data_IF_941860536525
#
_entry.id   IF_941860536525
#
_cell.length_a   1.000
_cell.length_b   1.000
_cell.length_c   1.000
_cell.angle_alpha   90.00
_cell.angle_beta   90.00
_cell.angle_gamma   90.00
#
_symmetry.space_group_name_H-M   'P 1'
#
loop_
_entity.id
_entity.type
_entity.pdbx_description
1 polymer ?
#
# COMPACT_ATOMS: atom_id res chain seq x y z
N UNK A 1 -12.11 -9.01 12.92
CA UNK A 1 -10.68 -9.74 12.67
C UNK A 1 -10.53 -9.92 11.25
N UNK A 2 -11.35 -9.12 10.04
CA UNK A 2 -10.83 -9.02 8.90
C UNK A 2 -9.43 -8.22 8.94
N UNK A 3 -9.03 -7.17 9.37
CA UNK A 3 -7.57 -6.36 9.19
C UNK A 3 -6.75 -7.13 9.74
N UNK A 4 -6.81 -7.86 11.02
CA UNK A 4 -5.63 -8.80 11.56
C UNK A 4 -5.21 -9.58 10.30
N UNK A 5 -6.41 -10.93 9.69
CA UNK A 5 -5.70 -11.41 8.77
C UNK A 5 -5.26 -11.24 7.56
N UNK A 6 -5.61 -9.54 6.94
CA UNK A 6 -5.10 -9.24 5.91
C UNK A 6 -3.70 -8.81 6.50
N UNK A 7 -3.13 -8.23 7.69
CA UNK A 7 -1.72 -7.62 8.20
C UNK A 7 -1.27 -9.44 8.45
N UNK A 8 -1.72 -10.40 8.90
CA UNK A 8 -0.62 -11.36 9.01
C UNK A 8 -0.49 -12.27 7.66
N UNK A 9 -1.83 -12.20 6.59
CA UNK A 9 -1.03 -12.23 4.99
C UNK A 9 -0.12 -12.32 4.63
N UNK A 10 0.99 -10.86 5.16
CA UNK A 10 2.17 -10.53 5.13
C UNK A 10 3.06 -11.12 5.80
N UNK A 11 4.73 -11.40 5.02
CA UNK A 11 5.36 -13.03 5.84
C UNK A 11 4.84 -14.27 5.77
N UNK A 12 3.52 -14.37 5.06
CA UNK A 12 3.07 -15.87 4.77
C UNK A 12 2.59 -16.45 5.68
N UNK A 13 1.66 -15.87 6.35
CA UNK A 13 0.86 -16.15 7.80
C UNK A 13 1.64 -16.72 8.67
N UNK A 14 2.68 -16.38 9.16
CA UNK A 14 3.57 -16.59 10.38
C UNK A 14 2.82 -16.67 11.61
N UNK A 15 2.08 -15.61 11.47
CA UNK A 15 1.48 -14.39 12.59
C UNK A 15 2.58 -13.39 13.33
N UNK A 16 3.78 -13.74 12.34
CA UNK A 16 4.97 -12.59 12.77
C UNK A 16 5.17 -11.30 11.71
N UNK A 17 4.83 -9.98 11.95
CA UNK A 17 5.03 -9.42 11.09
C UNK A 17 5.76 -7.87 11.32
N UNK A 18 7.61 -7.66 10.72
CA UNK A 18 7.97 -6.75 11.60
C UNK A 18 7.40 -4.63 11.13
N UNK A 19 7.15 -4.62 12.83
CA UNK A 19 7.16 -3.05 12.67
C UNK A 19 7.60 -2.69 11.74
N UNK A 20 7.23 -1.38 11.13
CA UNK A 20 7.40 -0.26 9.84
C UNK A 20 8.72 0.47 10.91
N UNK A 21 9.68 0.52 10.17
CA UNK A 21 11.04 1.29 10.65
C UNK A 21 11.01 3.03 11.34
N UNK A 22 9.73 3.33 10.86
CA UNK A 22 9.04 4.66 11.36
C UNK A 22 8.67 4.23 12.83
N UNK A 23 8.03 3.45 13.13
CA UNK A 23 7.15 3.08 13.98
C UNK A 23 8.42 2.64 15.22
N UNK A 24 9.28 1.82 14.73
CA UNK A 24 10.27 1.85 15.66
C UNK A 24 11.23 3.12 16.95
N UNK A 25 11.67 3.99 16.01
CA UNK A 25 12.03 5.17 16.52
C UNK A 25 11.38 5.91 17.42
N UNK A 26 11.60 6.09 18.47
CA UNK A 26 11.54 6.63 19.56
C UNK A 26 10.30 8.06 19.40
N UNK A 27 10.79 9.03 17.80
CA UNK A 27 10.23 9.93 17.82
C UNK A 27 9.24 9.53 17.14
N UNK A 28 8.55 8.68 16.60
CA UNK A 28 7.04 8.18 15.73
C UNK A 28 6.21 9.03 16.85
N UNK A 29 5.20 9.71 16.01
CA UNK A 29 4.14 9.99 16.64
C UNK A 29 2.82 9.64 15.52
N UNK A 30 2.08 8.65 16.19
CA UNK A 30 1.31 8.19 15.12
C UNK A 30 0.65 9.29 14.73
N UNK A 31 0.20 10.75 15.84
CA UNK A 31 -0.89 11.80 15.10
C UNK A 31 -0.56 12.64 15.04
N UNK A 32 0.72 12.67 13.85
CA UNK A 32 1.84 14.07 13.60
C UNK A 32 0.72 14.98 13.04
N UNK A 33 1.71 16.63 13.44
CA UNK A 33 0.83 17.34 13.22
C UNK A 33 0.44 17.56 11.94
N UNK A 34 -0.10 18.28 10.84
CA UNK A 34 0.17 18.45 9.55
C UNK A 34 0.89 18.95 8.87
N UNK A 35 1.54 19.85 9.99
CA UNK A 35 3.05 20.12 8.59
C UNK A 35 4.03 18.83 8.86
N UNK A 36 4.11 18.13 9.49
CA UNK A 36 4.86 16.70 9.51
C UNK A 36 4.28 15.44 8.34
N UNK A 37 2.76 15.43 8.24
CA UNK A 37 2.61 14.62 7.01
C UNK A 37 2.97 15.24 5.43
N UNK A 38 3.42 14.07 5.18
CA UNK A 38 3.89 14.46 3.41
C UNK A 38 3.19 13.33 3.20
N UNK A 39 2.54 13.74 1.92
CA UNK A 39 1.66 12.58 0.85
C UNK A 39 2.58 11.51 -0.08
N UNK A 40 2.40 10.42 0.47
CA UNK A 40 3.68 9.22 -0.22
C UNK A 40 3.59 8.57 -1.44
N UNK A 41 1.85 8.30 -1.27
CA UNK A 41 1.30 8.35 -2.93
C UNK A 41 -0.29 8.72 -3.03
N UNK A 42 -0.44 7.95 -4.37
CA UNK A 42 -2.06 8.49 -4.75
C UNK A 42 -2.64 7.33 -5.06
N UNK A 43 -3.30 6.18 -4.54
CA UNK A 43 -4.09 4.96 -5.32
C UNK A 43 -5.03 5.45 -5.78
N UNK A 44 -5.41 5.18 -7.24
CA UNK A 44 -6.62 5.16 -8.23
C UNK A 44 -7.55 4.36 -8.07
N UNK A 45 -8.12 3.98 -7.92
CA UNK A 45 -9.23 2.71 -7.94
C UNK A 45 -10.62 2.99 -9.11
N UNK A 46 -10.76 2.10 -9.48
CA UNK A 46 -11.99 2.19 -10.69
C UNK A 46 -12.68 0.18 -9.92
N UNK A 47 -13.68 0.21 -9.79
CA UNK A 47 -14.49 -0.52 -9.84
C UNK A 47 -15.34 -1.09 -10.93
N UNK A 48 -14.96 -2.37 -11.18
CA UNK A 48 -15.65 -2.68 -13.13
C UNK A 48 -17.01 -3.43 -13.04
N UNK A 49 -16.95 -4.39 -12.54
CA UNK A 49 -17.70 -5.84 -12.25
C UNK A 49 -17.09 -6.46 -11.01
N UNK A 50 -18.38 -6.89 -10.95
CA UNK A 50 -18.22 -8.87 -10.15
C UNK A 50 -18.29 -9.51 -10.79
N UNK A 51 -18.09 -10.79 -10.28
CA UNK A 51 -19.22 -12.53 -11.00
C UNK A 51 -19.49 -13.15 -9.35
N UNK A 52 -20.28 -14.16 -9.40
CA UNK A 52 -20.92 -15.19 -8.11
C UNK A 52 -20.89 -14.32 -6.70
N UNK A 53 -20.92 -13.41 -6.84
CA UNK A 53 -21.55 -12.35 -4.98
C UNK A 53 -22.23 -13.58 -4.95
N UNK A 54 -21.81 -14.26 -3.23
CA UNK A 54 -22.70 -14.84 -2.31
C UNK A 54 -24.09 -14.25 -2.34
N UNK A 55 -25.39 -14.77 -2.63
CA UNK A 55 -26.79 -14.78 -2.12
C UNK A 55 -27.11 -14.71 -0.99
N UNK A 56 -27.31 -13.73 -0.55
CA UNK A 56 -28.34 -13.71 0.72
C UNK A 56 -29.55 -14.03 0.52
N UNK A 57 -30.44 -15.13 1.00
CA UNK A 57 -31.28 -16.08 1.52
C UNK A 57 -31.95 -15.91 -0.10
N UNK A 58 -33.12 -15.77 -0.08
CA UNK A 58 -34.03 -16.05 -1.83
C UNK A 58 -34.47 -15.18 -2.60
N UNK A 59 -33.92 -13.67 -2.07
CA UNK A 59 -33.82 -12.50 -2.90
C UNK A 59 -32.92 -12.30 -4.24
N UNK A 60 -32.45 -11.91 -5.54
CA UNK A 60 -31.66 -11.40 -6.10
C UNK A 60 -30.76 -10.26 -5.42
N UNK A 61 -29.82 -9.99 -5.22
CA UNK A 61 -28.70 -9.33 -4.63
C UNK A 61 -28.82 -7.92 -5.48
N UNK A 62 -28.83 -7.10 -4.96
CA UNK A 62 -28.71 -5.28 -5.12
C UNK A 62 -27.41 -4.92 -4.81
N UNK A 63 -26.24 -5.46 -5.91
CA UNK A 63 -24.40 -5.13 -5.01
C UNK A 63 -24.48 -3.75 -5.10
N UNK A 64 -23.13 -2.95 -4.43
CA UNK A 64 -22.71 -1.89 -4.34
C UNK A 64 -21.51 -2.27 -3.55
N UNK A 65 -20.20 -1.60 -4.22
CA UNK A 65 -19.30 -2.07 -3.32
C UNK A 65 -18.52 -0.66 -2.42
N UNK A 66 -17.83 -1.26 -1.22
CA UNK A 66 -17.32 0.20 -0.66
C UNK A 66 -16.00 -0.15 -0.87
N UNK A 67 -15.74 1.35 -1.15
CA UNK A 67 -13.88 0.97 -1.23
C UNK A 67 -13.70 2.09 -0.42
N UNK A 68 -12.64 1.32 0.69
CA UNK A 68 -12.02 2.20 2.00
C UNK A 68 -10.64 2.21 2.32
N UNK A 69 -9.54 3.30 2.19
CA UNK A 69 -8.33 2.92 2.93
C UNK A 69 -8.58 2.76 4.40
N UNK A 70 -7.75 1.54 5.54
CA UNK A 70 -7.68 1.67 6.49
C UNK A 70 -6.29 1.79 6.93
N UNK A 71 -5.74 2.90 8.22
CA UNK A 71 -4.76 2.56 8.59
C UNK A 71 -4.41 3.77 9.87
N UNK A 72 -3.83 5.08 9.50
CA UNK A 72 -3.67 6.20 10.27
C UNK A 72 -4.86 6.67 10.41
N UNK A 73 -5.34 7.22 11.30
CA UNK A 73 -6.81 8.04 10.92
C UNK A 73 -6.35 9.33 10.13
N UNK A 74 -5.40 9.87 9.43
CA UNK A 74 -5.48 10.93 8.54
C UNK A 74 -5.57 10.17 6.96
N UNK A 75 -5.22 8.79 6.70
CA UNK A 75 -5.34 8.14 5.57
C UNK A 75 -6.50 7.26 5.03
N UNK A 76 -7.54 7.51 6.55
CA UNK A 76 -8.69 6.56 6.78
C UNK A 76 -10.03 7.68 5.16
N UNK A 77 -10.49 7.05 4.43
CA UNK A 77 -10.84 7.50 3.49
C UNK A 77 -11.84 6.48 2.61
N UNK A 78 -13.20 6.30 2.56
CA UNK A 78 -13.81 5.87 1.96
C UNK A 78 -14.99 6.44 0.42
N UNK A 79 -15.54 5.73 -0.23
CA UNK A 79 -15.61 5.73 -1.41
C UNK A 79 -17.07 4.74 -1.34
N UNK A 80 -18.05 4.99 -1.98
CA UNK A 80 -19.19 3.88 -2.61
C UNK A 80 -19.60 3.85 -4.07
N UNK A 81 -19.64 2.65 -4.70
CA UNK A 81 -19.93 2.38 -5.70
C UNK A 81 -21.69 3.04 -5.77
N UNK A 82 -22.87 2.67 -7.02
CA UNK A 82 -23.87 2.97 -7.13
C UNK A 82 -24.29 1.42 -6.94
N UNK A 83 -25.21 1.06 -6.59
CA UNK A 83 -25.86 -0.14 -6.71
C UNK A 83 -26.44 -0.28 -7.71
N UNK A 84 -26.46 -1.58 -8.39
CA UNK A 84 -27.34 -2.42 -9.34
C UNK A 84 -28.11 -2.96 -8.66
N UNK A 85 -28.96 -2.94 -9.62
CA UNK A 85 -30.58 -3.70 -9.06
C UNK A 85 -30.32 -5.42 -10.00
N UNK A 86 -30.73 -5.83 -8.66
CA UNK A 86 -31.07 -7.43 -9.29
C UNK A 86 -30.36 -8.32 -9.92
N UNK A 87 -28.86 -8.11 -9.57
CA UNK A 87 -27.59 -8.54 -10.29
C UNK A 87 -26.48 -8.87 -9.15
N UNK A 88 -26.59 -9.92 -8.62
CA UNK A 88 -25.58 -10.76 -7.87
C UNK A 88 -24.14 -11.30 -8.81
N UNK A 89 -24.74 -11.87 -10.07
CA UNK A 89 -24.12 -12.96 -10.65
C UNK A 89 -22.93 -12.15 -11.34
N UNK A 90 -23.36 -11.61 -12.26
CA UNK A 90 -22.28 -10.40 -12.99
C UNK A 90 -22.55 -9.23 -13.03
N UNK A 91 -22.73 -8.15 -11.52
CA UNK A 91 -22.99 -6.43 -11.86
C UNK A 91 -21.83 -6.02 -12.39
N UNK A 92 -22.10 -5.06 -13.57
CA UNK A 92 -21.21 -3.95 -14.23
C UNK A 92 -21.74 -2.77 -13.43
N UNK A 93 -20.18 -1.85 -13.18
CA UNK A 93 -20.41 -0.38 -12.01
C UNK A 93 -20.20 0.66 -13.62
N UNK A 94 -21.24 0.64 -14.36
CA UNK A 94 -21.21 1.28 -15.57
C UNK A 94 -20.65 2.61 -15.75
N UNK A 95 -21.13 3.35 -14.74
CA UNK A 95 -20.71 4.83 -14.22
C UNK A 95 -18.54 4.43 -13.48
N UNK A 96 -17.88 5.40 -15.11
CA UNK A 96 -16.27 4.74 -14.88
C UNK A 96 -15.71 6.10 -13.86
N UNK A 97 -16.38 5.73 -12.61
CA UNK A 97 -16.37 6.26 -11.23
C UNK A 97 -14.65 5.45 -10.82
N UNK A 98 -13.81 6.97 -11.05
CA UNK A 98 -12.45 6.18 -10.60
C UNK A 98 -12.40 7.70 -8.79
N UNK A 99 -11.74 6.44 -8.03
CA UNK A 99 -11.79 7.29 -6.93
C UNK A 99 -10.20 7.03 -6.31
N UNK A 100 -9.94 8.34 -6.26
CA UNK A 100 -8.63 8.58 -5.89
C UNK A 100 -8.19 9.01 -4.66
N UNK A 101 -7.39 8.21 -3.89
CA UNK A 101 -6.68 7.86 -2.02
C UNK A 101 -5.71 8.47 -2.19
N UNK A 102 -5.58 9.79 -1.21
CA UNK A 102 -4.45 10.19 -0.68
C UNK A 102 -4.15 9.40 0.11
N UNK A 103 -2.54 8.90 0.02
CA UNK A 103 -2.03 7.88 1.64
C UNK A 103 -0.77 8.67 1.75
N UNK A 104 -0.81 8.82 3.54
CA UNK A 104 0.32 9.61 3.54
C UNK A 104 1.76 8.30 4.51
N UNK A 105 0.67 7.53 4.72
CA UNK A 105 1.81 6.05 5.79
C UNK A 105 1.05 4.63 4.95
N UNK A 106 2.02 4.53 3.61
CA UNK A 106 1.90 3.34 3.26
C UNK A 106 1.86 2.07 3.65
N UNK A 107 2.71 2.15 4.59
CA UNK A 107 3.63 0.92 5.93
C UNK A 107 2.61 0.41 6.70
N UNK A 108 1.16 1.12 6.89
CA UNK A 108 0.37 0.58 8.07
C UNK A 108 -1.15 0.70 7.01
N UNK A 109 -0.91 1.31 5.93
CA UNK A 109 -2.29 1.29 5.39
C UNK A 109 -2.72 -0.12 4.24
N UNK A 110 -3.97 -0.02 4.31
CA UNK A 110 -4.82 -1.20 3.90
C UNK A 110 -5.98 -0.56 2.56
N UNK A 111 -5.91 -0.84 1.98
CA UNK A 111 -6.76 -1.07 0.99
C UNK A 111 -8.20 -2.69 1.48
N UNK A 112 -9.49 -1.58 1.62
CA UNK A 112 -10.53 -2.88 2.00
C UNK A 112 -11.23 -2.83 1.05
N UNK A 113 -12.07 -3.73 0.30
CA UNK A 113 -13.60 -3.63 -0.71
C UNK A 113 -14.48 -4.74 0.69
N UNK A 114 -15.74 -4.26 0.68
CA UNK A 114 -16.45 -4.78 1.10
C UNK A 114 -17.69 -4.54 0.23
N UNK A 115 -18.45 -5.89 -0.15
CA UNK A 115 -19.53 -5.99 -1.01
C UNK A 115 -20.78 -5.77 -0.41
N UNK A 116 -21.84 -4.94 -0.31
CA UNK A 116 -22.91 -4.97 0.22
C UNK A 116 -23.84 -5.28 -0.49
N UNK A 117 -25.25 -5.69 -0.40
CA UNK A 117 -25.91 -5.72 -0.86
C UNK A 117 -27.33 -4.28 -0.56
N UNK A 118 -28.20 -3.73 -0.97
CA UNK A 118 -29.25 -2.98 -0.60
C UNK A 118 -30.58 -4.04 -0.62
N UNK A 119 -30.99 -3.90 0.43
CA UNK A 119 -32.27 -4.43 0.71
C UNK A 119 -33.95 -4.06 0.28
N UNK A 120 -34.49 -4.38 0.94
CA UNK A 120 -36.12 -3.12 0.41
C UNK A 120 -36.28 -2.39 1.19
N UNK A 121 -35.10 -2.43 2.29
CA UNK A 121 -35.72 -0.63 3.25
C UNK A 121 -34.52 0.02 2.98
N UNK A 122 -33.95 -0.17 2.09
CA UNK A 122 -32.18 0.65 1.85
C UNK A 122 -31.34 0.28 2.77
N UNK A 123 -31.53 -0.67 3.67
CA UNK A 123 -30.52 -1.27 4.51
C UNK A 123 -29.50 -1.90 4.05
N UNK A 124 -27.87 -1.60 3.97
CA UNK A 124 -26.97 -2.31 3.83
C UNK A 124 -26.23 -3.92 4.42
N UNK A 125 -26.78 -4.44 3.77
CA UNK A 125 -26.44 -5.71 3.80
C UNK A 125 -25.22 -6.24 4.18
N UNK A 126 -24.35 -6.78 4.65
CA UNK A 126 -23.00 -7.43 4.13
C UNK A 126 -23.03 -8.68 3.24
N UNK A 127 -22.27 -8.55 2.32
CA UNK A 127 -22.18 -9.92 1.37
C UNK A 127 -21.10 -10.35 1.45
N UNK A 128 -19.73 -9.39 1.42
CA UNK A 128 -17.99 -10.42 1.33
C UNK A 128 -17.41 -8.83 1.50
N UNK A 129 -16.02 -9.33 1.50
CA UNK A 129 -15.13 -8.76 1.59
C UNK A 129 -13.36 -9.20 1.18
N UNK A 130 -12.74 -8.53 0.92
CA UNK A 130 -11.27 -8.72 0.44
C UNK A 130 -10.33 -7.20 1.22
N UNK A 131 -9.37 -7.57 1.60
CA UNK A 131 -8.90 -6.55 2.69
C UNK A 131 -7.18 -6.79 2.42
N UNK A 132 -6.50 -5.94 1.72
CA UNK A 132 -4.96 -6.16 1.36
C UNK A 132 -4.22 -5.13 2.18
N UNK A 133 -2.06 -5.41 2.41
CA UNK A 133 -1.98 -4.19 2.69
C UNK A 133 -1.39 -3.16 1.71
N UNK A 134 -1.45 -2.44 1.80
CA UNK A 134 -1.14 -1.65 0.50
C UNK A 134 0.34 -2.03 -0.22
N UNK A 135 1.46 -2.33 -0.04
CA UNK A 135 2.71 -2.61 -0.02
C UNK A 135 2.53 -3.49 -1.12
N UNK A 136 0.79 -4.54 -1.31
CA UNK A 136 1.13 -6.03 -1.77
C UNK A 136 0.19 -5.78 -2.80
N UNK A 137 -0.56 -4.55 -2.84
CA UNK A 137 -1.09 -4.08 -4.25
C UNK A 137 -0.16 -4.00 -5.38
N UNK A 138 -0.81 -4.76 -6.72
CA UNK A 138 -0.31 -4.63 -8.20
C UNK A 138 -1.04 -3.70 -8.74
N UNK A 139 -0.47 -2.63 -9.55
CA UNK A 139 -1.30 -1.57 -10.79
C UNK A 139 -1.98 -2.46 -11.45
N UNK A 140 -3.38 -1.88 -12.56
CA UNK A 140 -3.40 -2.60 -13.49
C UNK A 140 -4.87 -3.43 -13.49
N UNK A 141 -5.21 -4.07 -14.36
CA UNK A 141 -6.58 -4.66 -14.37
C UNK A 141 -6.23 -6.02 -13.35
N UNK A 142 -6.87 -5.63 -12.27
CA UNK A 142 -6.87 -7.14 -11.10
C UNK A 142 -8.15 -7.69 -11.25
N UNK A 143 -8.19 -9.29 -10.63
CA UNK A 143 -9.31 -9.62 -10.12
C UNK A 143 -9.15 -9.83 -8.71
N UNK A 144 -9.55 -9.07 -7.52
CA UNK A 144 -10.08 -9.49 -6.38
C UNK A 144 -10.61 -10.66 -5.79
N UNK A 145 -10.34 -11.39 -5.44
CA UNK A 145 -10.85 -12.67 -4.83
C UNK A 145 -11.96 -12.54 -3.60
N UNK A 146 -12.71 -12.81 -3.47
CA UNK A 146 -13.90 -12.35 -1.81
C UNK A 146 -13.98 -12.99 -1.52
N UNK A 147 -13.92 -13.08 0.02
CA UNK A 147 -13.99 -13.38 1.57
C UNK A 147 -15.51 -13.09 2.26
N UNK A 148 -15.69 -13.97 2.62
CA UNK A 148 -17.10 -14.43 4.00
C UNK A 148 -16.86 -13.48 5.35
N UNK A 149 -17.74 -13.29 5.74
CA UNK A 149 -17.24 -12.60 6.98
C UNK A 149 -16.39 -13.13 8.28
N UNK A 150 -16.00 -14.17 8.06
CA UNK A 150 -15.09 -15.25 8.69
C UNK A 150 -13.51 -15.32 7.85
N UNK A 151 -13.34 -14.33 7.12
CA UNK A 151 -12.05 -13.98 6.09
C UNK A 151 -11.96 -15.37 5.68
N UNK A 152 -12.78 -16.72 4.80
CA UNK A 152 -12.54 -17.40 4.01
C UNK A 152 -12.92 -17.22 2.63
N UNK A 153 -12.13 -18.04 2.29
CA UNK A 153 -12.41 -17.45 0.95
C UNK A 153 -13.68 -18.21 0.16
N UNK A 154 -14.53 -16.89 -0.78
CA UNK A 154 -15.74 -17.58 -1.64
C UNK A 154 -15.46 -18.30 -2.97
N UNK A 155 -15.70 -19.35 -3.37
CA UNK A 155 -15.72 -19.88 -4.65
C UNK A 155 -16.11 -18.90 -5.76
N UNK A 156 -15.07 -18.65 -6.66
CA UNK A 156 -15.31 -18.25 -7.58
C UNK A 156 -15.81 -16.23 -7.53
N UNK A 157 -16.27 -15.86 -6.44
CA UNK A 157 -16.76 -14.46 -6.30
C UNK A 157 -15.50 -14.24 -6.01
N UNK A 158 -15.77 -12.62 -6.98
CA UNK A 158 -14.35 -11.94 -7.08
C UNK A 158 -14.48 -10.57 -8.04
N UNK A 159 -14.00 -9.30 -7.57
CA UNK A 159 -14.22 -8.16 -8.35
C UNK A 159 -13.60 -7.93 -9.47
N UNK A 160 -13.88 -7.74 -10.44
CA UNK A 160 -12.73 -7.17 -11.68
C UNK A 160 -12.05 -5.28 -11.41
N UNK A 161 -11.20 -5.25 -10.85
CA UNK A 161 -10.48 -3.67 -10.55
C UNK A 161 -9.40 -3.19 -12.15
N UNK A 162 -9.93 -1.90 -12.01
CA UNK A 162 -8.51 -1.50 -12.24
C UNK A 162 -7.96 -0.62 -10.99
N UNK A 163 -6.51 -0.36 -11.00
CA UNK A 163 -5.68 0.47 -10.14
C UNK A 163 -4.31 0.57 -10.29
N UNK A 164 -4.00 2.13 -10.03
CA UNK A 164 -3.19 2.66 -10.44
C UNK A 164 -2.37 3.03 -8.81
N UNK A 165 -0.99 2.65 -8.97
CA UNK A 165 -0.70 3.41 -7.82
C UNK A 165 0.81 4.80 -8.22
N UNK A 166 0.85 5.76 -8.16
CA UNK A 166 1.45 7.01 -8.22
C UNK A 166 2.20 7.02 -6.64
N UNK A 167 3.62 6.65 -6.78
CA UNK A 167 4.09 7.26 -5.84
C UNK A 167 4.61 8.64 -6.11
N UNK A 168 4.64 9.34 -4.82
CA UNK A 168 4.91 10.69 -4.98
C UNK A 168 6.20 10.73 -4.50
N UNK A 169 7.60 10.82 -5.35
CA UNK A 169 8.74 11.40 -4.96
C UNK A 169 8.90 12.30 -4.76
N UNK A 170 9.56 11.81 -3.50
CA UNK A 170 10.29 13.33 -2.64
C UNK A 170 10.69 14.38 -3.23
N UNK A 171 10.79 15.73 -2.81
CA UNK A 171 11.28 17.00 -3.37
C UNK A 171 12.40 16.25 -3.45
N UNK A 172 13.16 16.85 -4.86
CA UNK A 172 14.71 16.52 -5.02
C UNK A 172 15.73 16.71 -3.77
N UNK A 173 15.42 18.27 -2.81
CA UNK A 173 16.11 18.28 -1.39
C UNK A 173 16.01 17.25 -0.42
N UNK A 174 14.78 16.45 -0.60
CA UNK A 174 14.20 15.42 0.45
C UNK A 174 15.55 14.34 0.02
N UNK A 175 15.49 14.08 -1.06
CA UNK A 175 16.18 12.67 -2.22
C UNK A 175 17.57 13.39 -1.71
N UNK A 176 18.14 14.57 -1.76
CA UNK A 176 19.76 14.57 -1.81
C UNK A 176 19.90 14.62 -0.45
N UNK A 177 19.16 15.13 0.96
CA UNK A 177 19.27 15.08 2.14
C UNK A 177 19.19 13.55 2.48
N UNK A 178 18.60 12.39 1.90
CA UNK A 178 18.02 11.25 2.71
C UNK A 178 19.80 10.41 1.75
N UNK A 179 19.91 11.01 0.88
CA UNK A 179 21.56 10.33 0.15
C UNK A 179 22.14 11.13 1.23
N UNK A 180 22.74 12.02 1.09
CA UNK A 180 24.14 12.48 2.38
C UNK A 180 23.38 11.99 4.20
N UNK A 181 22.56 11.74 4.50
CA UNK A 181 22.83 10.74 5.34
C UNK A 181 23.34 9.34 5.55
N UNK A 182 22.63 9.12 4.34
CA UNK A 182 22.83 7.24 4.41
C UNK A 182 24.63 7.48 3.98
N UNK A 183 25.10 8.17 2.98
CA UNK A 183 26.96 8.59 2.87
C UNK A 183 26.94 8.56 4.43
N UNK A 184 26.76 9.49 5.21
CA UNK A 184 27.30 9.88 6.40
C UNK A 184 27.24 8.80 7.07
N UNK A 185 25.95 8.08 7.46
CA UNK A 185 26.14 6.76 8.60
C UNK A 185 27.04 5.62 7.64
N UNK A 186 27.61 5.45 6.43
CA UNK A 186 27.74 4.25 5.86
C UNK A 186 29.21 4.65 6.60
N UNK A 187 29.61 5.78 6.11
CA UNK A 187 31.17 6.39 6.58
C UNK A 187 31.45 5.82 7.88
N UNK A 188 30.74 6.30 9.16
CA UNK A 188 30.23 6.09 10.72
C UNK A 188 30.46 4.51 11.17
N UNK A 189 29.88 3.71 9.97
CA UNK A 189 29.51 2.32 9.95
C UNK A 189 31.37 1.74 9.81
N UNK A 190 31.98 2.07 9.01
CA UNK A 190 33.21 1.98 8.35
C UNK A 190 34.18 2.30 9.68
N UNK A 191 34.33 3.67 9.69
CA UNK A 191 35.04 3.78 10.93
C UNK A 191 34.71 2.75 12.17
N UNK A 192 33.28 2.52 12.80
CA UNK A 192 33.44 1.73 13.76
C UNK A 192 33.80 0.13 13.11
N UNK A 193 33.89 -0.15 11.92
CA UNK A 193 34.64 -1.12 11.87
C UNK A 193 36.02 -1.78 11.73
N UNK A 194 36.27 -0.37 11.22
CA UNK A 194 37.68 0.10 11.84
C UNK A 194 38.63 -0.03 12.81
N UNK A 195 37.75 0.54 13.78
CA UNK A 195 38.24 -0.03 15.09
C UNK A 195 37.91 -1.37 16.04
N UNK A 196 36.31 -2.13 15.04
CA UNK A 196 36.24 -3.42 15.79
C UNK A 196 37.43 -4.05 14.76
N UNK A 197 38.04 -4.16 13.94
CA UNK A 197 38.78 -4.77 13.92
C UNK A 197 40.22 -4.83 14.51
N UNK A 198 40.58 -4.33 15.48
CA UNK A 198 41.67 -4.26 16.38
C UNK A 198 41.34 -5.29 17.75
N UNK A 199 39.94 -5.31 17.70
CA UNK A 199 39.49 -5.99 19.06
C UNK A 199 38.65 -7.82 18.35
N UNK A 200 39.29 -8.70 18.37
CA UNK A 200 39.29 -10.12 18.49
C UNK A 200 37.73 -10.59 17.96
N UNK A 201 37.28 -10.63 17.14
CA UNK A 201 36.33 -11.26 16.84
C UNK A 201 34.74 -11.26 18.26
N UNK A 202 33.62 -9.89 17.93
CA UNK A 202 32.29 -10.03 18.65
C UNK A 202 31.33 -10.56 17.35
N UNK A 203 30.36 -11.01 18.17
CA UNK A 203 29.21 -10.92 17.48
C UNK A 203 28.20 -9.39 16.75
N UNK A 204 28.89 -8.35 17.55
CA UNK A 204 28.76 -6.83 17.05
C UNK A 204 28.97 -6.33 15.83
N UNK A 205 30.46 -7.58 15.20
CA UNK A 205 30.71 -7.14 14.24
C UNK A 205 29.75 -8.00 12.89
N UNK A 206 29.43 -8.59 13.13
CA UNK A 206 28.46 -9.34 12.29
C UNK A 206 27.06 -7.90 11.85
N UNK A 207 26.71 -8.14 12.78
CA UNK A 207 25.87 -7.27 12.55
C UNK A 207 25.96 -6.21 11.87
N UNK A 208 27.28 -5.14 12.70
CA UNK A 208 27.90 -3.95 11.62
C UNK A 208 27.67 -4.20 9.96
N UNK A 209 28.37 -5.06 9.80
CA UNK A 209 28.90 -5.77 8.26
C UNK A 209 27.08 -5.61 7.51
N UNK A 210 26.46 -6.58 8.49
CA UNK A 210 24.55 -6.50 7.75
C UNK A 210 24.04 -4.99 7.35
N UNK A 211 24.31 -4.08 8.56
CA UNK A 211 23.93 -2.85 8.44
C UNK A 211 24.41 -2.40 7.21
N UNK A 212 25.78 -1.91 7.17
CA UNK A 212 26.59 -1.65 5.96
C UNK A 212 26.55 -2.21 4.86
N UNK A 213 26.42 -3.24 5.02
CA UNK A 213 25.40 -4.37 3.34
C UNK A 213 24.41 -3.40 2.66
N UNK A 214 23.47 -3.51 3.81
CA UNK A 214 21.95 -2.72 3.56
C UNK A 214 21.98 -1.39 3.23
N UNK A 215 23.36 -0.92 4.05
CA UNK A 215 23.31 0.61 3.13
C UNK A 215 23.42 0.85 1.77
N UNK A 216 24.40 0.37 1.55
CA UNK A 216 25.59 -0.09 0.44
C UNK A 216 24.48 -0.57 -0.70
N UNK A 217 23.41 -1.35 -0.83
CA UNK A 217 22.30 -1.35 -1.24
C UNK A 217 20.81 -0.18 -1.51
N UNK A 218 21.04 0.30 -0.32
CA UNK A 218 20.31 1.63 -0.65
C UNK A 218 20.81 2.65 -1.50
N UNK A 219 22.35 3.26 -1.06
CA UNK A 219 22.81 4.18 -1.89
C UNK A 219 22.86 3.76 -3.04
N UNK A 220 22.70 2.46 -3.91
CA UNK A 220 23.15 2.34 -4.94
C UNK A 220 21.46 2.39 -5.63
N UNK A 221 20.34 2.01 -5.01
CA UNK A 221 19.05 2.56 -5.33
C UNK A 221 18.82 3.99 -5.44
N UNK A 222 19.60 4.93 -4.75
CA UNK A 222 19.02 6.51 -4.44
C UNK A 222 20.09 6.89 -6.01
N UNK A 223 21.37 6.24 -5.85
CA UNK A 223 22.47 6.56 -7.11
C UNK A 223 21.63 6.22 -8.46
N UNK A 224 21.22 5.12 -8.51
CA UNK A 224 20.41 5.19 -10.15
C UNK A 224 18.89 5.56 -10.08
N UNK A 225 18.17 5.98 -8.81
CA UNK A 225 17.10 7.22 -8.79
C UNK A 225 17.39 8.35 -9.67
N UNK A 226 18.65 9.04 -9.39
CA UNK A 226 19.18 10.24 -9.57
C UNK A 226 19.70 9.96 -11.02
N UNK A 227 20.34 8.82 -11.49
CA UNK A 227 20.80 9.28 -12.31
C UNK A 227 19.77 8.80 -13.50
N UNK A 228 18.24 8.34 -12.96
CA UNK A 228 17.34 7.97 -13.73
C UNK A 228 16.38 9.22 -14.14
N UNK A 229 16.30 10.43 -13.46
CA UNK A 229 16.49 11.48 -12.86
C UNK A 229 16.84 12.65 -14.34
N UNK A 230 18.17 12.65 -13.75
CA UNK A 230 19.27 13.08 -15.01
C UNK A 230 18.81 12.67 -16.28
N UNK A 231 18.45 11.40 -16.95
CA UNK A 231 18.47 11.22 -18.08
C UNK A 231 17.05 11.62 -18.62
N UNK A 232 15.72 11.53 -17.58
CA UNK A 232 14.80 12.31 -17.71
C UNK A 232 14.64 13.68 -17.80
N UNK A 233 15.92 14.90 -17.33
CA UNK A 233 15.34 15.64 -17.98
C UNK A 233 16.38 16.19 -19.04
N UNK A 234 17.11 15.44 -19.21
CA UNK A 234 17.67 15.37 -20.74
C UNK A 234 16.81 15.37 -21.64
N UNK A 235 15.77 14.12 -21.59
CA UNK A 235 15.39 13.71 -22.79
C UNK A 235 14.20 14.87 -22.93
N UNK A 236 13.64 15.21 -21.72
CA UNK A 236 12.71 16.33 -21.68
C UNK A 236 13.07 18.09 -22.13
N UNK A 237 14.32 18.29 -21.56
CA UNK A 237 14.39 19.43 -22.57
C UNK A 237 15.26 19.32 -23.78
N UNK A 238 15.62 17.87 -24.66
CA UNK A 238 15.88 17.91 -26.40
C UNK A 238 14.10 17.81 -27.01
N UNK A 239 13.28 17.52 -26.06
CA UNK A 239 11.69 17.84 -26.75
C UNK A 239 11.66 19.07 -26.82
N UNK A 240 12.04 20.05 -26.12
CA UNK A 240 11.70 21.62 -25.95
C UNK A 240 12.51 22.32 -26.85
N UNK A 241 14.05 21.95 -27.21
CA UNK A 241 14.91 22.10 -28.62
C UNK A 241 14.56 21.76 -30.49
N UNK A 242 13.78 20.94 -30.41
CA UNK A 242 13.57 20.22 -31.53
C UNK A 242 12.13 20.64 -32.02
#
# INVERSE_FOLDING_TARGET
MQMNQALFSLNGWTGFVLQPESMRNEAYDPMPNECKKKLQMILTVRVIAARHLPKSGRSIACPFVEVEICGAEYDNNKFKTTVVNDNGLNPVWTLQEQVKFEIYDPNIAFLRFVVYEEDMFSDPNFLAHATFPIKGVRSGYRSVPLKNGYSEDIDLASLLIYCEMQQILESEEDLYSSFRQLRQRQAELNNQLYDTRRNIRSPSRDALLREFSANEGQLQVYQETCNRRLKEKRVSNSKFYS
#
